data_IF_847519184759
#
_entry.id   IF_847519184759
#
_cell.length_a   1.000
_cell.length_b   1.000
_cell.length_c   1.000
_cell.angle_alpha   90.00
_cell.angle_beta   90.00
_cell.angle_gamma   90.00
#
_symmetry.space_group_name_H-M   'P 1'
#
loop_
_entity.id
_entity.type
_entity.pdbx_description
1 polymer ?
#
# COMPACT_ATOMS: atom_id res chain seq x y z
N UNK A 1 1.23 25.39 -15.35
CA UNK A 1 2.32 24.96 -16.01
C UNK A 1 3.99 25.60 -16.11
N UNK A 2 3.43 27.35 -16.22
CA UNK A 2 4.69 28.18 -15.52
C UNK A 2 5.84 27.77 -14.73
N UNK A 3 5.09 27.65 -13.37
CA UNK A 3 5.99 27.30 -12.36
C UNK A 3 6.52 25.68 -12.21
N UNK A 4 5.86 25.11 -12.37
CA UNK A 4 6.74 23.42 -13.00
C UNK A 4 7.31 23.60 -13.73
N UNK A 5 7.77 24.44 -15.02
CA UNK A 5 8.73 24.55 -16.11
C UNK A 5 10.00 25.48 -15.27
N UNK A 6 9.40 26.47 -14.72
CA UNK A 6 10.86 27.32 -14.28
C UNK A 6 11.31 26.64 -12.87
N UNK A 7 10.86 25.27 -12.38
CA UNK A 7 11.02 25.17 -11.05
C UNK A 7 12.12 23.35 -11.50
N UNK A 8 12.18 23.57 -13.02
CA UNK A 8 13.22 22.73 -14.06
C UNK A 8 12.97 21.28 -13.43
N UNK A 9 11.66 20.80 -13.62
CA UNK A 9 11.30 19.52 -12.89
C UNK A 9 11.67 18.51 -14.28
N UNK A 10 12.22 17.46 -14.37
CA UNK A 10 13.11 16.77 -14.74
C UNK A 10 11.73 15.36 -15.69
N UNK A 11 11.35 14.58 -14.07
CA UNK A 11 10.10 13.93 -14.40
C UNK A 11 9.05 13.89 -13.82
N UNK A 12 8.09 14.54 -14.24
CA UNK A 12 6.20 14.94 -13.62
C UNK A 12 5.42 13.79 -13.60
N UNK A 13 4.88 13.72 -12.14
CA UNK A 13 4.53 12.39 -11.87
C UNK A 13 2.80 12.95 -11.94
N UNK A 14 2.11 11.93 -12.39
CA UNK A 14 0.44 12.13 -12.43
C UNK A 14 -0.06 11.05 -11.54
N UNK A 15 -0.47 12.01 -10.59
CA UNK A 15 -0.92 10.75 -9.37
C UNK A 15 -2.55 10.73 -9.50
N UNK A 16 -3.16 11.50 -9.96
CA UNK A 16 -4.70 11.47 -10.15
C UNK A 16 -5.45 10.64 -11.10
N UNK A 17 -4.57 10.93 -12.84
CA UNK A 17 -5.71 10.37 -14.04
C UNK A 17 -6.90 10.94 -13.89
N UNK A 18 -8.05 10.42 -14.10
CA UNK A 18 -9.06 11.17 -14.31
C UNK A 18 -10.23 10.43 -13.15
N UNK A 19 -9.56 10.97 -11.68
CA UNK A 19 -10.22 11.03 -10.65
C UNK A 19 -10.50 12.78 -9.94
N UNK A 20 -11.45 13.21 -9.04
CA UNK A 20 -11.97 14.43 -8.85
C UNK A 20 -10.65 14.90 -8.56
N UNK A 21 -10.42 16.36 -8.91
CA UNK A 21 -9.92 17.42 -8.76
C UNK A 21 -8.54 17.68 -9.32
N UNK A 22 -8.55 16.25 -10.58
CA UNK A 22 -7.10 16.39 -11.52
C UNK A 22 -7.55 17.80 -12.26
N UNK A 23 -6.28 18.37 -12.92
CA UNK A 23 -6.14 19.00 -13.64
C UNK A 23 -5.01 18.66 -14.84
N UNK A 24 -5.00 17.82 -15.43
CA UNK A 24 -4.45 16.76 -16.52
C UNK A 24 -4.70 18.22 -17.80
N UNK A 25 -4.77 19.07 -17.95
CA UNK A 25 -4.53 20.04 -18.70
C UNK A 25 -3.16 20.73 -18.42
N UNK A 26 -2.44 20.53 -17.45
CA UNK A 26 -1.22 20.72 -16.88
C UNK A 26 -0.03 19.82 -17.74
N UNK A 27 -0.57 18.57 -17.85
CA UNK A 27 0.06 17.70 -18.18
C UNK A 27 0.25 17.47 -19.59
N UNK A 28 -0.76 18.03 -20.49
CA UNK A 28 -1.18 18.57 -21.66
C UNK A 28 0.00 19.30 -22.29
N UNK A 29 -0.08 20.50 -21.44
CA UNK A 29 1.09 21.79 -21.69
C UNK A 29 2.75 20.86 -21.49
N UNK A 30 3.03 19.71 -21.25
CA UNK A 30 3.97 19.72 -21.24
C UNK A 30 5.01 19.78 -20.80
N UNK A 31 5.29 20.60 -19.20
CA UNK A 31 5.71 21.44 -18.43
C UNK A 31 7.24 20.79 -18.55
N UNK A 32 7.56 19.58 -18.32
CA UNK A 32 8.39 18.36 -18.22
C UNK A 32 8.77 17.80 -19.27
N UNK A 33 10.11 16.89 -19.74
CA UNK A 33 10.00 16.64 -20.54
C UNK A 33 9.64 15.07 -20.75
N UNK A 34 9.75 14.50 -19.39
CA UNK A 34 8.74 12.82 -19.29
C UNK A 34 8.19 13.07 -18.20
N UNK A 35 6.96 12.12 -18.30
CA UNK A 35 5.56 12.49 -17.45
C UNK A 35 5.38 11.21 -17.29
N UNK A 36 4.55 10.66 -16.33
CA UNK A 36 4.54 9.69 -15.65
C UNK A 36 3.14 9.27 -15.20
N UNK A 37 2.54 8.27 -15.36
CA UNK A 37 1.41 7.73 -14.62
C UNK A 37 2.10 7.25 -13.37
N UNK A 38 1.36 7.14 -12.36
CA UNK A 38 1.34 6.56 -11.00
C UNK A 38 0.90 6.45 -10.00
N UNK A 39 0.43 5.48 -9.97
CA UNK A 39 -0.46 4.84 -8.29
C UNK A 39 -2.03 5.34 -8.01
N UNK A 40 -2.43 6.79 -8.13
CA UNK A 40 -3.67 7.48 -8.09
C UNK A 40 -4.75 6.86 -9.06
N UNK A 41 -4.49 6.29 -10.42
CA UNK A 41 -5.04 5.96 -10.97
C UNK A 41 -5.00 4.57 -11.92
N UNK A 42 -5.80 3.72 -11.06
CA UNK A 42 -5.96 1.87 -11.85
C UNK A 42 -6.04 1.61 -13.32
N UNK A 43 -5.34 2.73 -14.27
CA UNK A 43 -5.62 2.22 -15.53
C UNK A 43 -5.23 3.64 -16.45
N UNK A 44 -4.60 3.16 -17.71
CA UNK A 44 -4.10 4.05 -19.33
C UNK A 44 -4.57 5.70 -18.76
N UNK A 45 -3.81 6.40 -19.11
CA UNK A 45 -4.51 7.88 -19.14
C UNK A 45 -5.26 8.02 -20.81
N UNK A 46 -5.12 7.21 -21.83
CA UNK A 46 -5.37 7.27 -23.48
C UNK A 46 -4.77 9.00 -24.19
N UNK A 47 -3.79 9.13 -23.34
CA UNK A 47 -3.82 10.72 -23.73
C UNK A 47 -2.01 10.83 -24.04
N UNK A 48 -2.04 11.58 -25.11
CA UNK A 48 -0.50 11.58 -26.07
C UNK A 48 0.52 12.38 -25.40
N UNK A 49 -0.29 13.33 -23.89
CA UNK A 49 1.14 13.24 -23.09
C UNK A 49 1.60 13.22 -22.37
N UNK A 50 1.05 11.55 -21.89
CA UNK A 50 2.02 10.47 -20.92
C UNK A 50 2.34 9.66 -21.42
N UNK A 51 4.04 9.95 -20.88
CA UNK A 51 4.92 8.65 -21.93
C UNK A 51 4.70 7.66 -21.29
N UNK A 52 5.07 7.29 -19.91
CA UNK A 52 4.79 6.24 -19.09
C UNK A 52 3.67 5.90 -18.37
N UNK A 53 3.49 4.86 -17.67
CA UNK A 53 2.81 4.24 -16.58
C UNK A 53 3.52 3.50 -15.93
N UNK A 54 4.11 3.79 -14.49
CA UNK A 54 4.82 3.04 -13.21
C UNK A 54 4.00 1.71 -12.88
N UNK A 55 4.12 0.59 -13.51
CA UNK A 55 3.64 -0.91 -13.25
C UNK A 55 4.12 -2.12 -12.47
N UNK A 56 4.08 -3.03 -12.50
CA UNK A 56 4.63 -4.32 -12.25
C UNK A 56 4.03 -5.63 -13.48
N UNK A 57 4.59 -6.56 -13.75
CA UNK A 57 4.83 -7.57 -14.22
C UNK A 57 3.03 -8.21 -14.23
N UNK A 58 2.70 -8.32 -12.68
CA UNK A 58 1.77 -9.19 -12.53
C UNK A 58 0.17 -8.18 -13.21
N UNK A 59 0.03 -6.85 -12.67
CA UNK A 59 -1.00 -6.10 -12.51
C UNK A 59 -0.79 -5.54 -14.29
N UNK A 60 0.33 -5.40 -15.05
CA UNK A 60 -0.15 -4.88 -16.34
C UNK A 60 0.99 -5.74 -17.41
N UNK A 61 0.56 -7.32 -16.88
CA UNK A 61 1.76 -8.03 -17.89
C UNK A 61 1.99 -7.33 -19.54
N UNK A 62 3.12 -8.31 -20.64
CA UNK A 62 3.39 -7.32 -22.10
C UNK A 62 2.45 -7.99 -22.53
N UNK A 63 1.96 -9.02 -22.49
CA UNK A 63 0.44 -9.53 -23.41
C UNK A 63 -0.23 -8.94 -23.61
N UNK A 64 -0.69 -7.55 -22.63
CA UNK A 64 -1.83 -6.69 -22.25
C UNK A 64 -1.17 -5.57 -22.63
N UNK A 65 0.33 -5.09 -23.13
CA UNK A 65 0.50 -3.96 -23.38
C UNK A 65 -0.28 -2.80 -24.08
N UNK A 66 -1.20 -3.30 -25.24
CA UNK A 66 -1.66 -2.98 -25.96
C UNK A 66 -3.36 -2.07 -25.16
N UNK A 67 -3.69 -2.24 -24.32
CA UNK A 67 -4.44 -1.76 -23.54
C UNK A 67 -4.14 -0.03 -22.82
N UNK A 68 -2.73 -0.14 -22.91
CA UNK A 68 -2.35 1.14 -22.43
C UNK A 68 -1.80 2.22 -23.84
N UNK A 69 -1.51 3.46 -23.64
CA UNK A 69 -1.11 4.07 -24.52
C UNK A 69 0.14 4.62 -23.94
N UNK A 70 0.27 4.70 -22.66
CA UNK A 70 1.65 4.96 -22.66
C UNK A 70 2.69 3.62 -22.56
N UNK A 71 4.40 3.46 -22.30
CA UNK A 71 4.77 3.21 -22.14
C UNK A 71 4.96 2.34 -20.95
N UNK A 72 4.78 0.82 -20.38
CA UNK A 72 5.39 0.46 -19.04
C UNK A 72 6.33 0.30 -18.43
N UNK A 73 6.45 1.16 -17.26
CA UNK A 73 7.63 0.96 -16.79
C UNK A 73 7.87 0.34 -15.61
N UNK A 74 8.17 -1.31 -15.46
CA UNK A 74 8.08 -2.27 -14.25
C UNK A 74 9.43 -1.54 -13.06
N UNK A 75 8.11 -1.36 -11.51
CA UNK A 75 8.76 -1.86 -10.67
C UNK A 75 9.58 -3.11 -10.39
N UNK A 76 10.50 -3.98 -9.86
CA UNK A 76 11.10 -4.67 -9.40
C UNK A 76 10.46 -5.83 -8.83
N UNK A 77 8.87 -5.54 -8.15
CA UNK A 77 8.03 -6.58 -7.81
C UNK A 77 6.36 -6.08 -7.46
N UNK A 78 6.13 -4.85 -7.05
CA UNK A 78 4.64 -4.07 -7.40
C UNK A 78 4.69 -2.59 -7.42
N UNK A 79 3.69 -2.28 -8.25
CA UNK A 79 3.77 -0.63 -8.40
C UNK A 79 2.95 -0.36 -6.89
N UNK A 80 2.47 -0.88 -6.58
CA UNK A 80 1.48 -0.79 -5.24
C UNK A 80 2.22 -0.45 -3.96
N UNK A 81 2.46 0.51 -3.29
CA UNK A 81 3.02 0.83 -2.18
C UNK A 81 1.51 1.00 -1.03
N UNK A 82 2.01 0.75 0.14
CA UNK A 82 0.94 1.34 1.25
C UNK A 82 1.55 1.59 2.65
N UNK A 83 1.89 3.31 3.34
CA UNK A 83 2.32 3.23 4.48
C UNK A 83 1.82 2.24 6.03
N UNK A 84 1.19 1.53 5.65
CA UNK A 84 0.67 0.26 6.63
C UNK A 84 1.68 0.40 8.06
N UNK A 85 3.06 -0.14 7.72
CA UNK A 85 3.97 -0.48 8.97
C UNK A 85 4.82 0.70 9.32
N UNK A 86 4.15 2.04 9.00
CA UNK A 86 4.38 3.49 10.01
C UNK A 86 3.16 3.67 9.91
N UNK A 87 1.97 3.74 9.93
CA UNK A 87 0.18 4.12 10.63
C UNK A 87 0.26 3.08 11.38
N UNK A 88 0.35 1.46 11.26
CA UNK A 88 -0.23 0.76 12.40
C UNK A 88 0.55 0.00 12.65
N UNK A 89 1.77 0.47 13.50
CA UNK A 89 3.15 0.27 14.00
C UNK A 89 2.25 -1.05 14.97
N UNK A 90 0.92 -0.76 15.79
CA UNK A 90 0.63 -1.87 16.65
C UNK A 90 0.09 -2.95 16.25
N UNK A 91 -0.43 -3.33 15.26
CA UNK A 91 -0.45 -4.27 14.63
C UNK A 91 0.69 -5.41 13.86
N UNK A 92 1.72 -5.08 14.14
CA UNK A 92 2.58 -5.69 14.05
C UNK A 92 3.23 -6.76 14.51
N UNK A 93 3.16 -6.90 16.10
CA UNK A 93 2.44 -7.45 16.78
C UNK A 93 1.69 -8.18 17.63
N UNK A 94 1.14 -9.46 17.83
CA UNK A 94 -0.31 -9.82 18.50
C UNK A 94 0.25 -11.54 19.27
N UNK A 95 -0.66 -10.76 20.72
CA UNK A 95 -0.94 -11.37 21.72
C UNK A 95 -2.10 -12.52 21.48
N UNK A 96 -2.36 -13.74 21.97
CA UNK A 96 -3.52 -14.52 21.76
C UNK A 96 -3.58 -14.69 22.82
N UNK A 97 -4.28 -14.40 23.91
CA UNK A 97 -4.83 -15.06 25.45
C UNK A 97 -5.75 -15.67 24.92
N UNK A 98 -5.48 -17.11 25.93
CA UNK A 98 -6.12 -18.09 26.11
C UNK A 98 -6.42 -18.46 27.62
N UNK A 99 -7.12 -18.70 28.10
CA UNK A 99 -7.97 -19.13 29.38
C UNK A 99 -7.72 -20.33 29.63
N UNK A 100 -7.41 -20.91 30.98
CA UNK A 100 -7.42 -22.24 31.13
C UNK A 100 -7.87 -22.29 32.43
N UNK A 101 -8.71 -23.26 32.73
CA UNK A 101 -9.22 -23.87 33.68
C UNK A 101 -7.84 -24.79 34.70
N UNK A 102 -8.52 -25.10 35.79
CA UNK A 102 -8.05 -26.13 36.34
C UNK A 102 -9.17 -26.93 36.81
N UNK A 103 -9.35 -27.63 36.37
CA UNK A 103 -10.57 -28.84 36.83
C UNK A 103 -9.87 -29.56 38.01
N UNK A 104 -10.93 -28.81 38.84
CA UNK A 104 -10.44 -29.37 40.57
C UNK A 104 -10.46 -30.59 40.68
N UNK A 105 -11.33 -31.31 40.00
CA UNK A 105 -11.81 -32.70 40.07
C UNK A 105 -10.51 -33.57 39.90
N UNK A 106 -9.62 -33.62 38.54
CA UNK A 106 -8.70 -34.23 37.41
C UNK A 106 -7.67 -33.86 37.54
N UNK A 107 -7.34 -32.88 38.07
CA UNK A 107 -5.73 -32.22 37.66
C UNK A 107 -5.83 -32.01 36.37
N UNK A 108 -6.81 -31.81 35.54
CA UNK A 108 -6.73 -31.75 33.80
C UNK A 108 -6.73 -30.18 33.55
N UNK A 109 -5.99 -30.02 32.96
CA UNK A 109 -6.12 -28.08 32.33
C UNK A 109 -7.10 -28.11 31.42
N UNK A 110 -8.40 -27.92 31.35
CA UNK A 110 -9.25 -27.59 30.20
C UNK A 110 -9.35 -25.98 29.90
N UNK A 111 -8.64 -26.02 28.23
CA UNK A 111 -9.04 -24.78 27.80
C UNK A 111 -9.94 -24.31 27.32
N UNK A 112 -10.99 -22.97 27.58
CA UNK A 112 -11.81 -22.67 27.37
C UNK A 112 -12.00 -22.13 25.37
N UNK A 113 -13.34 -22.69 24.80
CA UNK A 113 -13.55 -21.99 23.64
C UNK A 113 -12.98 -20.07 23.32
N UNK A 114 -12.96 -19.73 24.08
CA UNK A 114 -12.57 -18.14 24.20
C UNK A 114 -11.03 -17.93 23.90
N UNK A 115 -10.85 -17.01 22.73
CA UNK A 115 -9.78 -16.26 22.38
C UNK A 115 -9.79 -14.97 22.60
N UNK A 116 -8.67 -14.10 22.91
CA UNK A 116 -8.77 -13.05 22.95
C UNK A 116 -7.16 -12.60 22.30
N UNK A 117 -7.51 -11.53 20.98
CA UNK A 117 -6.39 -10.83 20.27
C UNK A 117 -6.01 -9.64 20.48
N UNK A 118 -4.52 -9.61 21.43
CA UNK A 118 -4.18 -8.03 21.67
C UNK A 118 -3.17 -7.56 20.40
N UNK A 119 -3.31 -6.36 20.09
CA UNK A 119 -2.37 -6.06 18.94
C UNK A 119 -1.84 -4.90 19.91
N UNK A 120 -0.45 -4.36 19.82
CA UNK A 120 0.07 -3.68 20.47
C UNK A 120 1.39 -3.11 20.19
N UNK A 121 2.19 -2.33 20.24
CA UNK A 121 3.46 -1.77 19.86
C UNK A 121 4.19 -2.06 20.84
N UNK A 122 4.15 -2.58 22.52
CA UNK A 122 4.92 -3.33 23.28
C UNK A 122 3.75 -3.91 24.00
N UNK A 123 4.13 -5.68 23.93
CA UNK A 123 3.20 -6.67 24.50
C UNK A 123 3.63 -6.88 25.91
N UNK A 124 4.94 -6.65 26.09
CA UNK A 124 5.08 -6.75 27.31
C UNK A 124 4.88 -6.82 28.50
N UNK A 125 4.07 -5.29 28.71
CA UNK A 125 3.38 -5.57 30.11
C UNK A 125 1.78 -6.66 30.19
N UNK A 126 1.71 -6.75 29.04
CA UNK A 126 0.45 -8.48 29.18
C UNK A 126 0.71 -9.74 29.12
N UNK A 127 1.82 -9.96 28.39
CA UNK A 127 2.62 -10.74 28.71
C UNK A 127 2.86 -11.34 30.18
N UNK A 128 3.73 -10.27 31.08
CA UNK A 128 4.08 -10.14 32.18
C UNK A 128 2.96 -10.00 33.05
N UNK A 129 1.71 -9.77 32.64
CA UNK A 129 0.81 -9.35 33.41
C UNK A 129 -0.28 -11.23 33.61
N UNK A 130 -0.29 -11.55 32.28
CA UNK A 130 -0.50 -12.87 32.18
C UNK A 130 0.57 -13.90 32.79
N UNK A 131 0.06 -14.26 34.53
CA UNK A 131 0.34 -15.70 34.80
C UNK A 131 0.03 -16.69 34.07
N UNK A 132 1.12 -17.27 32.98
CA UNK A 132 0.46 -18.52 32.43
C UNK A 132 1.66 -19.22 33.31
N UNK A 133 1.45 -19.93 33.77
CA UNK A 133 2.19 -21.37 34.18
C UNK A 133 1.68 -22.05 33.29
#
# INVERSE_FOLDING_TARGET
ADCIYSDGIHILVNLNGYTRGARNEIFALRPAPIQVMWLGYPNTSGAPYMDYLITDEITSPLSLSSQYSEKLAYMPYTFFIGDHANMFRHMTEKAVIVESQLDNNSNMITTVDNRSIVNGTNLNPILERSDVK
#
